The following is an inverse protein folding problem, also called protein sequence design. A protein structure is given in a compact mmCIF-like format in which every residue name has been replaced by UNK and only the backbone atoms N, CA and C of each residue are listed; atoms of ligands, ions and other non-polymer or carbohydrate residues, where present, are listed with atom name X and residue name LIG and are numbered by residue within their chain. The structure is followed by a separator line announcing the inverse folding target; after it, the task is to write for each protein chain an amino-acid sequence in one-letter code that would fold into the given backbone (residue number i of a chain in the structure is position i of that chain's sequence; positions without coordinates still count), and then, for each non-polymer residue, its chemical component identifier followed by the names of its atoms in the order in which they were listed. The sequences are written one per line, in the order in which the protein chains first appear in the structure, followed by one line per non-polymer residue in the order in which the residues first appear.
data_IF_275082598012
#
_entry.id   IF_275082598012
#
_cell.length_a   1.000
_cell.length_b   1.000
_cell.length_c   1.000
_cell.angle_alpha   90.00
_cell.angle_beta   90.00
_cell.angle_gamma   90.00
#
_symmetry.space_group_name_H-M   'P 1'
#
loop_
_entity.id
_entity.type
_entity.pdbx_description
1 polymer ?
#
# COMPACT_ATOMS: atom_id res chain seq x y z
N UNK A 1 19.78 61.22 -68.46
CA UNK A 1 20.08 60.56 -67.21
C UNK A 1 19.72 59.55 -66.84
N UNK A 2 20.39 58.30 -66.87
CA UNK A 2 19.57 56.94 -66.38
C UNK A 2 19.86 56.59 -65.23
N UNK A 3 18.73 56.55 -64.44
CA UNK A 3 18.87 55.89 -63.09
C UNK A 3 19.03 54.09 -62.93
N UNK A 4 20.44 53.58 -62.88
CA UNK A 4 20.29 52.48 -62.63
C UNK A 4 20.11 52.45 -61.10
N UNK A 5 19.34 50.99 -60.88
CA UNK A 5 18.39 50.76 -59.58
C UNK A 5 19.80 49.27 -59.48
N UNK A 6 19.82 49.15 -57.82
CA UNK A 6 20.57 47.96 -57.49
C UNK A 6 20.43 46.83 -57.53
N UNK A 7 21.23 45.68 -57.37
CA UNK A 7 20.38 44.31 -57.39
C UNK A 7 19.96 44.03 -56.20
N UNK A 8 19.11 43.56 -56.59
CA UNK A 8 18.10 42.48 -55.30
C UNK A 8 19.01 41.56 -55.33
N UNK A 9 19.59 41.58 -54.00
CA UNK A 9 20.11 40.37 -53.10
C UNK A 9 19.51 39.23 -52.25
N UNK A 10 18.84 38.41 -53.35
CA UNK A 10 18.52 37.05 -53.06
C UNK A 10 19.23 36.33 -51.60
N UNK A 11 18.29 36.68 -50.47
CA UNK A 11 19.06 35.74 -49.35
C UNK A 11 18.64 34.29 -50.00
N UNK A 12 19.89 33.75 -49.77
CA UNK A 12 20.00 31.72 -50.19
C UNK A 12 19.05 31.37 -48.90
N UNK A 13 18.59 31.08 -49.38
CA UNK A 13 17.23 29.66 -48.38
C UNK A 13 17.16 28.91 -47.97
N UNK A 14 18.70 28.27 -48.66
CA UNK A 14 19.03 27.49 -48.27
C UNK A 14 19.88 27.88 -46.86
N UNK A 15 20.37 28.90 -46.68
CA UNK A 15 20.83 28.95 -45.09
C UNK A 15 20.40 28.87 -43.89
N UNK A 16 18.73 29.07 -43.92
CA UNK A 16 17.28 29.54 -43.14
C UNK A 16 16.54 27.95 -43.35
N UNK A 17 16.83 27.54 -44.33
CA UNK A 17 16.69 25.82 -44.45
C UNK A 17 17.48 25.03 -43.22
N UNK A 18 18.67 25.13 -43.47
CA UNK A 18 19.61 24.43 -42.92
C UNK A 18 19.87 25.03 -41.32
N UNK A 19 19.04 26.65 -40.75
CA UNK A 19 19.18 26.24 -39.84
C UNK A 19 17.61 26.16 -38.87
N UNK A 20 16.63 26.06 -39.39
CA UNK A 20 15.49 25.26 -38.99
C UNK A 20 15.82 23.82 -39.12
N UNK A 21 16.60 22.68 -39.65
CA UNK A 21 16.27 21.22 -40.00
C UNK A 21 17.52 21.45 -38.54
N UNK A 22 18.33 21.81 -38.23
CA UNK A 22 19.20 21.53 -37.04
C UNK A 22 18.38 22.21 -35.48
N UNK A 23 17.64 23.54 -35.18
CA UNK A 23 16.63 23.63 -34.31
C UNK A 23 15.47 22.85 -34.55
N UNK A 24 14.82 22.01 -35.46
CA UNK A 24 14.15 21.22 -35.44
C UNK A 24 14.61 19.62 -34.85
N UNK A 25 16.05 19.47 -35.00
CA UNK A 25 16.35 18.40 -34.88
C UNK A 25 17.03 18.34 -33.24
N UNK A 26 17.47 19.33 -32.87
CA UNK A 26 17.75 19.25 -31.13
C UNK A 26 16.52 19.66 -31.05
N UNK A 27 15.10 19.66 -31.14
CA UNK A 27 13.92 20.27 -30.49
C UNK A 27 13.38 18.47 -30.24
N UNK A 28 13.94 17.78 -31.56
CA UNK A 28 13.14 16.55 -31.29
C UNK A 28 13.99 15.41 -30.61
N UNK A 29 15.43 15.53 -30.54
CA UNK A 29 16.48 15.06 -29.73
C UNK A 29 15.81 15.24 -28.16
N UNK A 30 15.60 16.13 -27.81
CA UNK A 30 15.46 16.64 -26.46
C UNK A 30 13.89 16.13 -25.71
N UNK A 31 12.98 16.43 -26.90
CA UNK A 31 11.74 15.56 -26.70
C UNK A 31 12.03 13.79 -26.18
N UNK A 32 12.58 13.27 -27.48
CA UNK A 32 13.11 11.69 -26.71
C UNK A 32 13.53 11.49 -25.50
N UNK A 33 14.50 12.19 -25.33
CA UNK A 33 14.85 12.43 -24.01
C UNK A 33 14.14 12.56 -23.03
N UNK A 34 13.11 13.75 -23.00
CA UNK A 34 12.38 13.79 -22.07
C UNK A 34 11.04 12.87 -22.14
N UNK A 35 10.93 11.83 -22.98
CA UNK A 35 9.88 11.12 -22.87
C UNK A 35 10.17 9.50 -22.37
N UNK A 36 12.03 9.49 -22.59
CA UNK A 36 12.36 8.22 -21.95
C UNK A 36 12.62 8.27 -20.20
N UNK A 37 12.54 9.75 -20.04
CA UNK A 37 13.04 9.81 -18.63
C UNK A 37 11.70 10.17 -18.24
N UNK A 38 10.52 10.50 -18.63
CA UNK A 38 9.42 10.74 -17.90
C UNK A 38 8.66 8.88 -17.87
N UNK A 39 9.12 8.13 -18.84
CA UNK A 39 9.02 6.70 -19.30
C UNK A 39 9.29 6.00 -18.08
N UNK A 40 10.62 5.93 -17.33
CA UNK A 40 11.27 5.60 -16.67
C UNK A 40 10.87 6.29 -15.35
N UNK A 41 10.81 7.60 -14.80
CA UNK A 41 9.77 7.92 -13.93
C UNK A 41 8.67 7.43 -13.54
N UNK A 42 7.88 7.53 -14.81
CA UNK A 42 6.55 6.50 -14.42
C UNK A 42 6.36 5.04 -13.95
N UNK A 43 7.18 4.06 -14.96
CA UNK A 43 7.72 2.84 -14.85
C UNK A 43 8.42 2.89 -13.32
N UNK A 44 9.10 3.29 -12.20
CA UNK A 44 9.63 3.62 -11.21
C UNK A 44 8.36 3.75 -10.45
N UNK A 45 7.75 4.78 -10.26
CA UNK A 45 6.48 5.20 -10.30
C UNK A 45 5.28 4.26 -9.73
N UNK A 46 5.00 3.47 -11.03
CA UNK A 46 4.07 2.61 -11.36
C UNK A 46 4.69 1.30 -10.60
N UNK A 47 5.93 0.84 -10.17
CA UNK A 47 6.39 -0.30 -9.49
C UNK A 47 6.49 0.09 -8.14
N UNK A 48 6.68 1.49 -7.92
CA UNK A 48 6.48 1.49 -6.23
C UNK A 48 4.63 1.56 -5.78
N UNK A 49 3.91 2.19 -6.82
CA UNK A 49 2.42 1.76 -6.91
C UNK A 49 2.18 0.66 -6.71
N UNK A 50 2.73 0.03 -7.78
CA UNK A 50 2.46 -2.02 -7.35
C UNK A 50 2.85 -2.48 -6.01
N UNK A 51 4.06 -1.98 -5.06
CA UNK A 51 4.56 -2.42 -4.30
C UNK A 51 3.67 -2.05 -3.42
N UNK A 52 3.01 -0.54 -3.36
CA UNK A 52 1.96 -0.43 -2.36
C UNK A 52 0.43 -1.18 -2.06
N UNK A 53 -0.02 -1.28 -3.40
CA UNK A 53 -1.29 -2.00 -3.84
C UNK A 53 -0.72 -3.62 -3.47
N UNK A 54 0.27 -3.89 -4.02
CA UNK A 54 0.36 -5.66 -3.03
C UNK A 54 0.19 -5.01 -1.60
N UNK A 55 0.17 -4.46 -0.94
CA UNK A 55 -0.19 -4.27 0.47
C UNK A 55 -1.99 -3.65 0.74
N UNK A 56 -2.78 -3.67 -0.03
CA UNK A 56 -3.95 -3.03 -0.09
C UNK A 56 -4.90 -4.31 -0.35
N UNK A 57 -4.17 -5.30 -0.71
CA UNK A 57 -5.18 -6.35 -1.25
C UNK A 57 -5.00 -7.80 0.25
N UNK A 58 -5.16 -6.86 1.33
CA UNK A 58 -4.98 -7.57 2.52
C UNK A 58 -6.47 -8.30 3.13
N UNK A 59 -7.45 -7.89 2.11
CA UNK A 59 -9.04 -8.55 2.69
C UNK A 59 -9.84 -9.41 1.87
N UNK A 60 -9.68 -10.59 2.41
CA UNK A 60 -10.06 -12.00 1.87
C UNK A 60 -9.73 -13.17 1.47
N UNK A 61 -8.42 -13.69 2.30
CA UNK A 61 -8.83 -15.05 1.73
C UNK A 61 -9.43 -16.15 2.68
N UNK A 62 -10.86 -16.15 2.27
CA UNK A 62 -11.69 -17.46 2.98
C UNK A 62 -10.86 -18.81 2.45
N UNK A 63 -10.07 -19.33 3.28
CA UNK A 63 -10.31 -20.86 3.58
C UNK A 63 -11.23 -21.40 3.49
N UNK A 64 -11.60 -21.77 2.61
CA UNK A 64 -12.76 -22.83 2.21
C UNK A 64 -12.29 -24.29 2.73
N UNK A 65 -12.33 -25.01 4.32
CA UNK A 65 -12.70 -26.56 4.59
C UNK A 65 -13.75 -26.53 4.60
N UNK A 66 -14.25 -27.89 3.66
CA UNK A 66 -15.03 -28.57 3.46
C UNK A 66 -15.13 -30.15 3.33
N UNK A 67 -14.88 -30.86 4.37
CA UNK A 67 -15.48 -32.39 4.16
C UNK A 67 -14.24 -33.66 4.24
N UNK A 68 -13.85 -34.29 4.37
CA UNK A 68 -14.77 -35.42 5.39
C UNK A 68 -13.76 -36.39 5.99
N UNK A 69 -13.72 -36.89 7.37
CA UNK A 69 -14.04 -37.89 8.06
C UNK A 69 -14.74 -37.70 9.58
N UNK A 70 -15.49 -37.51 10.51
CA UNK A 70 -16.28 -38.59 11.25
C UNK A 70 -15.83 -38.55 12.81
N UNK A 71 -16.16 -37.89 14.11
CA UNK A 71 -16.88 -37.99 15.29
C UNK A 71 -17.76 -37.03 15.68
N UNK A 72 -18.61 -36.84 15.60
CA UNK A 72 -19.13 -36.89 16.76
C UNK A 72 -18.72 -35.53 18.34
N UNK A 73 -18.74 -34.33 17.75
CA UNK A 73 -19.51 -33.11 19.06
C UNK A 73 -19.89 -31.80 17.63
N UNK A 74 -21.26 -31.24 18.18
CA UNK A 74 -21.72 -30.46 17.89
C UNK A 74 -21.64 -28.94 17.24
N UNK A 75 -22.10 -28.16 16.51
CA UNK A 75 -21.78 -27.21 15.65
C UNK A 75 -22.60 -25.91 16.64
N UNK A 76 -22.31 -24.53 16.89
CA UNK A 76 -23.14 -23.17 17.38
C UNK A 76 -22.85 -22.09 16.48
N UNK A 77 -23.41 -22.12 15.39
CA UNK A 77 -23.32 -20.80 14.51
C UNK A 77 -24.77 -20.16 14.80
N UNK A 78 -24.78 -18.79 15.33
CA UNK A 78 -25.22 -17.77 15.20
C UNK A 78 -24.61 -16.67 15.24
N UNK A 79 -25.21 -15.55 14.26
CA UNK A 79 -26.59 -15.23 14.09
C UNK A 79 -26.68 -14.60 12.90
N UNK A 80 -27.84 -15.05 11.83
CA UNK A 80 -27.98 -14.14 10.85
C UNK A 80 -29.50 -14.30 10.68
N UNK A 81 -30.32 -12.97 11.64
CA UNK A 81 -31.26 -12.71 11.86
C UNK A 81 -32.62 -13.15 11.02
N UNK A 82 -33.33 -13.82 11.82
CA UNK A 82 -34.69 -14.26 11.72
C UNK A 82 -35.64 -14.42 13.18
N UNK A 83 -36.40 -13.20 12.97
CA UNK A 83 -37.40 -13.01 14.52
C UNK A 83 -38.47 -13.97 13.89
N UNK A 84 -38.93 -15.17 14.55
CA UNK A 84 -40.70 -15.20 15.22
C UNK A 84 -40.57 -17.01 15.82
N UNK A 85 -41.20 -17.56 16.92
CA UNK A 85 -42.28 -16.57 17.89
C UNK A 85 -42.66 -17.61 18.70
N UNK A 86 -42.92 -17.58 20.43
CA UNK A 86 -43.82 -18.55 20.83
C UNK A 86 -42.93 -19.24 22.48
N UNK A 87 -43.27 -18.99 23.29
CA UNK A 87 -43.66 -20.28 23.92
C UNK A 87 -43.04 -20.09 25.39
N UNK A 88 -43.60 -19.68 26.92
CA UNK A 88 -43.45 -20.07 27.90
C UNK A 88 -41.98 -20.00 28.69
N UNK A 89 -41.56 -19.86 30.48
CA UNK A 89 -42.99 -19.37 31.20
C UNK A 89 -41.03 -19.45 32.56
N UNK A 90 -40.94 -18.01 32.91
CA UNK A 90 -40.63 -17.89 34.56
C UNK A 90 -39.50 -18.92 35.07
N UNK A 91 -38.20 -18.42 35.84
CA UNK A 91 -38.03 -17.02 36.46
C UNK A 91 -36.73 -16.89 36.88
N UNK A 92 -36.49 -15.65 37.42
CA UNK A 92 -35.36 -14.70 37.61
C UNK A 92 -34.43 -15.05 38.88
N UNK A 93 -33.21 -14.78 39.05
CA UNK A 93 -32.02 -14.34 38.77
C UNK A 93 -30.49 -14.46 39.65
N UNK A 94 -29.72 -14.32 39.08
CA UNK A 94 -28.61 -14.47 39.87
C UNK A 94 -27.42 -14.15 39.02
N UNK A 95 -26.48 -12.47 38.77
CA UNK A 95 -25.33 -12.56 38.39
C UNK A 95 -24.59 -13.20 38.29
N UNK A 96 -23.88 -14.32 37.20
CA UNK A 96 -22.83 -14.43 37.02
C UNK A 96 -22.45 -14.63 35.78
N UNK A 97 -22.80 -13.16 34.91
CA UNK A 97 -22.07 -13.68 33.18
C UNK A 97 -21.75 -11.80 32.73
N UNK A 98 -20.26 -12.41 32.42
CA UNK A 98 -19.70 -11.47 31.56
C UNK A 98 -20.04 -10.31 30.44
N UNK A 99 -20.13 -9.07 31.02
CA UNK A 99 -20.17 -7.93 29.77
C UNK A 99 -19.48 -7.70 29.07
N UNK A 100 -19.04 -8.92 27.95
CA UNK A 100 -17.73 -8.90 26.95
C UNK A 100 -18.28 -9.37 25.79
N UNK A 101 -18.82 -7.55 25.85
CA UNK A 101 -19.06 -7.64 24.15
C UNK A 101 -18.89 -5.47 24.07
N UNK A 102 -17.19 -6.04 24.26
CA UNK A 102 -16.57 -4.94 23.16
C UNK A 102 -15.47 -5.54 22.38
N UNK A 103 -15.71 -6.57 21.78
CA UNK A 103 -14.68 -7.68 21.45
C UNK A 103 -14.12 -7.45 19.88
N UNK A 104 -14.76 -6.58 19.41
CA UNK A 104 -14.43 -6.19 17.46
C UNK A 104 -13.80 -5.17 17.05
N UNK A 105 -13.83 -4.44 18.44
CA UNK A 105 -12.96 -3.01 18.39
C UNK A 105 -11.83 -3.01 18.72
N UNK A 106 -10.91 -3.98 19.43
CA UNK A 106 -9.63 -4.55 19.53
C UNK A 106 -8.73 -4.75 18.47
N UNK A 107 -8.92 -5.59 17.70
CA UNK A 107 -8.43 -5.92 16.53
C UNK A 107 -7.72 -4.95 16.04
N UNK A 108 -7.92 -4.05 15.02
CA UNK A 108 -6.94 -3.21 14.04
C UNK A 108 -5.64 -3.01 14.75
N UNK A 109 -5.49 -2.31 16.35
CA UNK A 109 -4.77 -1.64 17.17
C UNK A 109 -3.87 -2.46 17.53
N UNK A 110 -4.06 -3.56 18.17
CA UNK A 110 -3.74 -4.55 19.00
C UNK A 110 -2.01 -4.87 18.02
N UNK A 111 -0.69 -5.81 18.60
CA UNK A 111 0.66 -6.34 17.87
C UNK A 111 -0.27 -7.35 17.53
N UNK A 112 -0.11 -7.51 16.09
CA UNK A 112 -0.15 -8.85 15.55
C UNK A 112 0.87 -10.18 15.73
N UNK A 113 1.58 -9.58 16.40
CA UNK A 113 2.68 -10.78 16.92
C UNK A 113 2.31 -11.55 18.11
N UNK A 114 2.20 -10.72 19.73
CA UNK A 114 2.19 -10.89 20.66
C UNK A 114 0.43 -11.33 20.61
N UNK A 115 -0.36 -10.40 20.35
CA UNK A 115 -1.58 -10.23 20.56
C UNK A 115 -1.98 -9.34 22.06
N UNK A 116 -0.91 -9.11 22.85
CA UNK A 116 -1.38 -8.49 23.64
C UNK A 116 -1.23 -7.13 23.82
N UNK A 117 -0.57 -6.43 22.71
CA UNK A 117 -0.17 -5.16 23.56
C UNK A 117 -0.48 -3.98 21.90
N UNK A 118 -0.60 -2.96 22.58
CA UNK A 118 -1.02 -1.92 21.49
C UNK A 118 0.25 -1.56 20.68
N UNK A 119 -0.25 -1.63 18.96
CA UNK A 119 0.57 -1.33 18.05
C UNK A 119 1.32 0.10 18.29
N UNK A 120 2.92 0.39 18.71
CA UNK A 120 3.20 1.46 19.45
C UNK A 120 4.54 1.62 18.56
N UNK A 121 4.86 0.86 17.37
CA UNK A 121 6.00 1.28 16.64
C UNK A 121 5.95 1.15 15.15
N UNK A 122 6.56 1.51 14.56
CA UNK A 122 7.36 1.17 12.46
C UNK A 122 8.29 0.78 12.14
N UNK A 123 8.71 0.52 11.39
CA UNK A 123 9.97 -0.15 10.66
C UNK A 123 10.57 1.09 9.82
N UNK A 124 11.94 1.14 9.88
CA UNK A 124 12.63 2.31 9.04
C UNK A 124 13.41 1.19 8.05
N UNK A 125 13.09 2.01 6.38
CA UNK A 125 12.58 2.72 5.98
C UNK A 125 11.09 2.45 5.35
N UNK A 126 10.40 0.90 5.72
CA UNK A 126 9.50 0.27 5.16
C UNK A 126 8.07 1.21 5.33
N UNK A 127 8.37 1.58 6.86
CA UNK A 127 6.83 2.28 7.40
C UNK A 127 6.13 1.60 7.79
N UNK A 128 6.26 -0.03 7.71
CA UNK A 128 5.26 -0.85 8.62
C UNK A 128 5.17 -0.50 10.01
N UNK A 129 4.03 -0.50 10.53
CA UNK A 129 3.70 -0.32 12.07
C UNK A 129 2.87 -1.82 12.41
N UNK A 130 2.93 -2.96 12.59
CA UNK A 130 2.09 -3.91 13.18
C UNK A 130 2.25 -4.23 14.30
N UNK A 131 3.78 -4.08 14.79
CA UNK A 131 4.09 -4.75 16.34
C UNK A 131 4.09 -3.85 17.27
N UNK A 132 4.08 -4.00 18.72
CA UNK A 132 4.38 -3.44 20.02
C UNK A 132 6.44 -3.34 19.92
N UNK A 133 6.49 -2.37 20.57
CA UNK A 133 7.95 -1.77 20.80
C UNK A 133 8.70 -2.84 21.15
N UNK A 134 8.24 -3.88 21.95
CA UNK A 134 9.17 -5.34 22.51
C UNK A 134 9.36 -6.72 21.62
N UNK A 135 8.00 -6.57 20.47
CA UNK A 135 8.29 -7.62 19.67
C UNK A 135 9.03 -6.89 18.29
N UNK A 136 8.99 -5.65 18.22
CA UNK A 136 9.84 -4.75 16.79
C UNK A 136 11.38 -5.00 17.57
N UNK A 137 11.96 -5.13 19.15
CA UNK A 137 12.78 -5.10 19.29
C UNK A 137 13.86 -6.64 19.33
N UNK A 138 12.60 -7.96 19.79
CA UNK A 138 13.22 -8.88 19.04
C UNK A 138 13.45 -9.08 17.18
N UNK A 139 12.56 -8.52 16.30
CA UNK A 139 13.07 -8.52 14.69
C UNK A 139 14.46 -7.74 14.97
N UNK A 140 14.80 -6.51 15.57
CA UNK A 140 15.92 -6.14 15.59
C UNK A 140 17.31 -6.97 16.26
N UNK A 141 16.83 -7.94 17.12
CA UNK A 141 18.02 -8.44 17.75
C UNK A 141 18.08 -9.81 16.85
N UNK A 142 16.94 -10.61 15.59
CA UNK A 142 17.08 -11.66 14.82
C UNK A 142 18.21 -10.82 13.95
N UNK A 143 18.96 -12.36 13.15
CA UNK A 143 20.31 -12.33 12.58
C UNK A 143 19.65 -11.77 11.10
N UNK A 144 18.64 -11.69 10.54
CA UNK A 144 18.20 -10.77 9.34
C UNK A 144 17.62 -9.98 9.21
N UNK A 145 16.89 -9.57 10.73
CA UNK A 145 16.58 -7.88 11.00
C UNK A 145 15.52 -7.62 9.50
N UNK A 146 14.61 -8.34 9.05
CA UNK A 146 13.84 -8.15 8.29
C UNK A 146 12.54 -7.82 8.53
N UNK A 147 12.01 -6.98 7.95
CA UNK A 147 10.08 -6.50 8.25
C UNK A 147 9.39 -7.86 7.93
N UNK A 148 8.53 -8.10 8.49
CA UNK A 148 8.04 -9.57 8.25
C UNK A 148 6.45 -8.96 7.67
N UNK A 149 6.65 -8.31 7.11
CA UNK A 149 5.53 -7.88 5.79
C UNK A 149 5.87 -7.46 4.46
N UNK A 150 7.08 -6.89 4.44
CA UNK A 150 7.20 -6.86 3.19
C UNK A 150 9.07 -7.08 2.70
N UNK A 151 9.25 -7.96 3.85
CA UNK A 151 11.19 -9.03 3.79
C UNK A 151 11.67 -7.85 3.68
N UNK A 152 12.10 -6.42 3.56
CA UNK A 152 12.70 -5.32 3.54
C UNK A 152 13.78 -5.18 4.91
N UNK A 153 15.09 -5.25 4.64
CA UNK A 153 15.41 -5.13 5.99
C UNK A 153 15.75 -3.19 6.51
N UNK A 154 15.26 -3.82 7.69
CA UNK A 154 15.02 -2.97 9.14
C UNK A 154 16.21 -2.34 9.30
N UNK A 155 16.38 -0.86 9.20
CA UNK A 155 17.88 -0.08 9.52
C UNK A 155 17.65 0.48 11.04
N UNK A 156 16.20 0.54 11.50
CA UNK A 156 15.89 0.82 13.09
C UNK A 156 14.36 1.19 12.96
N UNK A 157 14.10 0.85 14.59
CA UNK A 157 12.45 1.03 14.83
C UNK A 157 12.13 2.14 15.30
N UNK A 158 11.26 2.82 15.34
CA UNK A 158 10.72 4.58 15.86
C UNK A 158 9.35 3.85 16.54
N UNK A 159 8.96 4.79 17.82
CA UNK A 159 7.30 4.46 18.36
C UNK A 159 6.77 5.40 17.38
N UNK A 160 5.71 4.89 17.88
CA UNK A 160 4.62 5.99 17.28
C UNK A 160 4.20 6.97 18.33
N UNK A 161 4.16 8.03 18.26
CA UNK A 161 3.52 9.20 19.03
C UNK A 161 2.46 10.13 18.51
N UNK A 162 1.35 9.80 19.08
CA UNK A 162 -0.28 10.12 18.69
C UNK A 162 -0.14 11.08 19.12
N UNK A 163 -0.64 12.42 19.01
CA UNK A 163 -0.79 13.70 19.85
C UNK A 163 -2.03 13.64 20.08
#
# INVERSE_FOLDING_TARGET
MGTSLPPQARRPRKVLMKLFIVEVFSFASQLVEYFVIIGVIAAVFYFFLKQLSQCSDGEHETVQDQHTSSSETEPILTNKKVVMGYGAMEEQPESSMCSASAEDLYSESVCKICYDAARSCFFIPCGHGFTCFTCARRIMEDENKTCPICRRLVHRVRRLEIP
#
